data_IF_848925244168
#
_entry.id   IF_848925244168
#
_cell.length_a   1.000
_cell.length_b   1.000
_cell.length_c   1.000
_cell.angle_alpha   90.00
_cell.angle_beta   90.00
_cell.angle_gamma   90.00
#
_symmetry.space_group_name_H-M   'P 1'
#
loop_
_entity.id
_entity.type
_entity.pdbx_description
1 polymer ?
#
# COMPACT_ATOMS: atom_id res chain seq x y z
N UNK A 1 -8.38 12.59 15.95
CA UNK A 1 -8.07 11.17 15.44
C UNK A 1 -7.16 10.58 16.22
N UNK A 2 -7.76 9.65 16.57
CA UNK A 2 -6.59 8.90 17.21
C UNK A 2 -5.58 7.68 16.70
N UNK A 3 -4.46 7.56 16.57
CA UNK A 3 -3.59 6.71 15.72
C UNK A 3 -3.42 5.48 16.82
N UNK A 4 -3.17 4.48 16.11
CA UNK A 4 -2.83 3.17 16.89
C UNK A 4 -1.74 2.42 15.72
N UNK A 5 -0.55 1.90 17.05
CA UNK A 5 -0.50 2.28 18.54
C UNK A 5 -0.35 3.45 18.56
N UNK A 6 -0.02 3.95 20.02
CA UNK A 6 -0.08 4.98 20.21
C UNK A 6 1.44 5.36 20.25
N UNK A 7 1.98 6.59 20.92
CA UNK A 7 3.68 7.30 20.55
C UNK A 7 4.09 6.04 21.35
N UNK A 8 3.52 5.72 23.17
CA UNK A 8 4.63 5.25 23.87
C UNK A 8 4.45 3.68 23.42
N UNK A 9 3.46 2.96 22.43
CA UNK A 9 3.87 1.97 21.93
C UNK A 9 4.58 1.93 20.82
N UNK A 10 4.24 3.03 20.05
CA UNK A 10 5.22 2.83 18.90
C UNK A 10 7.20 2.90 19.32
N UNK A 11 7.36 3.51 20.29
CA UNK A 11 8.62 3.52 20.99
C UNK A 11 9.48 2.25 21.57
N UNK A 12 8.32 2.19 22.44
CA UNK A 12 8.45 0.42 23.01
C UNK A 12 8.74 -0.87 21.79
N UNK A 13 7.73 -0.77 20.81
CA UNK A 13 7.97 -1.78 19.61
C UNK A 13 9.07 -1.98 18.09
N UNK A 14 9.31 -0.20 18.57
CA UNK A 14 10.75 0.22 17.94
C UNK A 14 12.12 -0.59 18.37
N UNK A 15 12.23 -0.63 19.40
CA UNK A 15 12.92 -1.38 20.02
C UNK A 15 13.20 -2.54 19.50
N UNK A 16 12.31 -3.48 19.21
CA UNK A 16 12.08 -4.82 18.97
C UNK A 16 11.70 -4.78 17.83
N UNK A 17 11.27 -3.95 17.14
CA UNK A 17 10.81 -4.19 15.27
C UNK A 17 11.43 -2.94 14.87
N UNK A 18 11.72 -3.52 13.32
CA UNK A 18 12.48 -1.97 12.06
C UNK A 18 11.41 -1.55 11.32
N UNK A 19 10.01 -2.40 11.73
CA UNK A 19 8.60 -1.49 11.09
C UNK A 19 7.63 -1.53 11.54
N UNK A 20 6.95 -0.76 12.46
CA UNK A 20 5.97 -0.22 13.10
C UNK A 20 4.11 0.21 12.29
N UNK A 21 3.59 -0.72 11.70
CA UNK A 21 2.67 0.06 11.38
C UNK A 21 1.46 0.57 12.02
N UNK A 22 1.16 2.23 11.48
CA UNK A 22 0.21 3.15 12.16
C UNK A 22 -1.10 2.92 11.43
N UNK A 23 -2.06 2.98 12.06
CA UNK A 23 -3.68 3.04 12.10
C UNK A 23 -4.18 4.04 12.18
N UNK A 24 -4.93 4.45 11.39
CA UNK A 24 -6.56 5.20 12.00
C UNK A 24 -7.63 4.90 11.41
N UNK A 25 -8.85 5.74 11.80
CA UNK A 25 -9.87 5.43 11.40
C UNK A 25 -10.74 6.81 11.23
N UNK A 26 -11.26 6.83 10.03
CA UNK A 26 -11.89 8.54 9.61
C UNK A 26 -13.09 8.02 9.25
N UNK A 27 -13.95 9.12 9.28
CA UNK A 27 -15.24 8.54 8.64
C UNK A 27 -15.22 8.92 6.93
N UNK A 28 -15.97 8.21 6.69
CA UNK A 28 -16.16 8.19 5.02
C UNK A 28 -17.14 8.95 4.22
N UNK A 29 -16.52 9.92 3.53
CA UNK A 29 -17.11 11.04 3.04
C UNK A 29 -17.07 11.14 1.54
N UNK A 30 -16.09 10.02 1.06
CA UNK A 30 -15.93 10.36 -0.24
C UNK A 30 -15.77 8.85 -0.58
N UNK A 31 -15.97 8.26 -2.14
CA UNK A 31 -15.56 6.77 -2.77
C UNK A 31 -14.77 6.58 -2.86
N UNK A 32 -14.05 5.30 -2.78
CA UNK A 32 -12.77 4.87 -3.06
C UNK A 32 -12.18 5.19 -4.51
N UNK A 33 -13.49 5.43 -5.54
CA UNK A 33 -12.47 5.93 -6.63
C UNK A 33 -12.27 7.45 -7.03
N UNK A 34 -13.09 8.55 -6.06
CA UNK A 34 -13.04 9.60 -5.52
C UNK A 34 -11.22 9.99 -5.01
N UNK A 35 -11.23 9.16 -3.97
CA UNK A 35 -9.78 8.69 -3.59
C UNK A 35 -8.58 8.46 -4.54
N UNK A 36 -8.76 7.67 -5.17
CA UNK A 36 -7.79 7.51 -5.96
C UNK A 36 -7.59 8.19 -7.02
N UNK A 37 -8.34 9.25 -7.81
CA UNK A 37 -8.78 10.32 -8.25
C UNK A 37 -7.25 11.23 -7.90
N UNK A 38 -7.87 11.67 -6.68
CA UNK A 38 -7.00 12.42 -5.53
C UNK A 38 -5.18 12.05 -5.27
N UNK A 39 -5.13 10.23 -5.25
CA UNK A 39 -3.91 10.07 -4.92
C UNK A 39 -3.41 10.12 -6.57
N UNK A 40 -3.47 10.09 -7.75
CA UNK A 40 -3.42 10.19 -9.29
C UNK A 40 -2.22 11.55 -9.16
N UNK A 41 -3.18 12.68 -7.99
CA UNK A 41 -2.73 13.73 -8.17
C UNK A 41 -1.52 14.20 -7.69
N UNK A 42 -0.91 13.33 -6.17
CA UNK A 42 0.40 13.09 -5.61
C UNK A 42 0.95 11.69 -5.42
N UNK A 43 0.60 11.10 -6.47
CA UNK A 43 1.59 9.90 -6.90
C UNK A 43 1.72 9.71 -8.17
N UNK A 44 2.56 9.29 -8.69
CA UNK A 44 2.63 8.61 -10.60
C UNK A 44 2.08 6.93 -10.58
N UNK A 45 2.67 6.45 -9.12
CA UNK A 45 1.75 5.00 -9.45
C UNK A 45 1.12 4.80 -8.44
N UNK A 46 -0.47 4.38 -8.25
CA UNK A 46 -1.29 3.91 -7.22
C UNK A 46 -2.17 2.92 -7.55
N UNK A 47 -2.50 2.67 -6.65
CA UNK A 47 -3.31 1.20 -7.25
C UNK A 47 -4.49 1.02 -6.10
N UNK A 48 -5.74 0.40 -6.91
CA UNK A 48 -6.80 0.12 -6.10
C UNK A 48 -7.22 -1.42 -6.08
N UNK A 49 -7.30 -2.22 -5.19
CA UNK A 49 -8.08 -3.19 -5.28
C UNK A 49 -9.19 -3.15 -4.98
N UNK A 50 -10.37 -4.22 -5.32
CA UNK A 50 -11.74 -3.87 -5.22
C UNK A 50 -12.22 -5.37 -5.07
N UNK A 51 -13.00 -5.69 -3.88
CA UNK A 51 -13.90 -7.20 -3.86
C UNK A 51 -14.63 -7.18 -4.90
N UNK A 52 -14.50 -8.43 -5.49
CA UNK A 52 -15.89 -8.25 -6.94
C UNK A 52 -17.26 -9.62 -6.15
N UNK A 53 -17.13 -9.67 -4.90
CA UNK A 53 -17.42 -10.60 -4.29
C UNK A 53 -19.00 -9.98 -3.50
N UNK A 54 -20.15 -10.21 -4.08
CA UNK A 54 -21.52 -10.14 -3.46
C UNK A 54 -22.12 -10.82 -2.29
N UNK A 55 -20.87 -11.18 -1.70
CA UNK A 55 -21.52 -12.09 -0.07
C UNK A 55 -22.01 -10.69 0.79
N UNK A 56 -22.83 -10.61 1.17
CA UNK A 56 -23.14 -9.32 2.71
C UNK A 56 -22.40 -9.75 3.97
N UNK A 57 -22.22 -11.19 3.81
CA UNK A 57 -21.59 -11.81 5.32
C UNK A 57 -19.98 -11.46 4.93
N UNK A 58 -19.42 -10.69 4.44
CA UNK A 58 -18.15 -10.99 3.94
C UNK A 58 -17.21 -9.13 4.20
N UNK A 59 -18.17 -8.26 4.23
CA UNK A 59 -17.68 -7.23 4.12
C UNK A 59 -17.05 -6.47 2.93
N UNK A 60 -17.57 -5.53 2.55
CA UNK A 60 -16.68 -5.16 1.38
C UNK A 60 -15.45 -4.02 1.62
N UNK A 61 -14.44 -4.54 0.73
CA UNK A 61 -12.67 -3.90 0.98
C UNK A 61 -12.31 -3.45 0.30
N UNK A 62 -12.14 -2.22 0.01
CA UNK A 62 -11.26 -1.68 -0.83
C UNK A 62 -9.90 -1.23 -0.70
N UNK A 63 -8.95 -1.60 -0.95
CA UNK A 63 -7.58 -1.39 -0.56
C UNK A 63 -7.18 -0.76 -1.73
N UNK A 64 -6.20 0.57 -1.02
CA UNK A 64 -5.63 1.86 -1.97
C UNK A 64 -4.26 2.04 -1.43
N UNK A 65 -2.91 1.94 -3.02
CA UNK A 65 -2.20 2.32 -2.36
C UNK A 65 -1.32 3.82 -3.12
N UNK A 66 -0.63 3.89 -3.05
CA UNK A 66 0.16 5.19 -3.72
C UNK A 66 1.94 4.86 -3.13
N UNK A 67 2.55 5.87 -3.62
CA UNK A 67 4.22 6.21 -3.45
C UNK A 67 4.93 4.60 -3.10
N UNK A 68 4.88 3.98 -4.57
CA UNK A 68 5.53 2.65 -3.93
C UNK A 68 7.36 2.86 -3.60
N UNK A 69 7.70 2.02 -3.09
CA UNK A 69 9.43 2.37 -2.29
C UNK A 69 9.99 1.46 -3.52
N UNK A 70 9.62 -0.12 -4.01
CA UNK A 70 9.89 -0.58 -5.23
C UNK A 70 9.11 -0.57 -6.25
N UNK A 71 9.40 -1.35 -7.04
CA UNK A 71 8.84 -1.75 -8.04
C UNK A 71 9.51 -3.11 -9.08
N UNK A 72 8.42 -3.98 -9.03
CA UNK A 72 8.97 -5.47 -10.05
C UNK A 72 8.00 -4.96 -11.23
N UNK A 73 9.37 -5.41 -12.64
CA UNK A 73 8.52 -5.64 -13.59
C UNK A 73 9.12 -6.83 -14.06
N UNK A 74 7.90 -7.51 -14.75
CA UNK A 74 8.83 -9.20 -15.39
C UNK A 74 8.02 -9.22 -16.69
N UNK A 75 8.97 -9.62 -17.92
CA UNK A 75 8.26 -9.74 -19.56
C UNK A 75 9.27 -10.69 -19.70
N UNK A 76 8.32 -12.14 -20.58
CA UNK A 76 9.63 -12.21 -21.31
C UNK A 76 10.36 -13.39 -20.56
N UNK A 77 10.41 -13.75 -18.85
CA UNK A 77 11.77 -14.72 -18.26
C UNK A 77 12.82 -13.28 -17.84
N UNK A 78 12.31 -12.18 -17.97
CA UNK A 78 13.10 -10.89 -17.56
C UNK A 78 12.53 -10.40 -16.58
N UNK A 79 13.01 -9.63 -15.33
CA UNK A 79 12.72 -8.83 -14.58
C UNK A 79 13.29 -7.32 -14.23
N UNK A 80 12.75 -6.55 -14.00
CA UNK A 80 13.51 -5.44 -13.59
C UNK A 80 12.85 -5.42 -11.78
N UNK A 81 13.86 -4.69 -10.73
CA UNK A 81 13.41 -4.27 -9.57
C UNK A 81 14.08 -2.75 -9.78
N UNK A 82 13.07 -2.17 -9.30
CA UNK A 82 13.24 -0.08 -9.33
C UNK A 82 13.06 -0.33 -7.90
N UNK A 83 13.91 0.33 -7.38
CA UNK A 83 14.10 0.79 -5.39
C UNK A 83 15.21 2.04 -5.59
N UNK A 84 14.97 2.60 -4.13
CA UNK A 84 15.96 3.61 -4.09
C UNK A 84 17.58 3.88 -4.15
N UNK A 85 17.91 2.14 -4.26
CA UNK A 85 18.85 2.40 -4.59
C UNK A 85 19.47 2.12 -6.12
N UNK A 86 18.60 2.04 -6.52
CA UNK A 86 18.64 1.81 -8.38
C UNK A 86 17.59 0.80 -8.84
N UNK A 87 18.30 0.75 -10.22
CA UNK A 87 17.81 -0.34 -10.54
C UNK A 87 18.40 -1.84 -10.86
N UNK A 88 17.83 -2.72 -11.10
CA UNK A 88 18.31 -4.26 -11.09
C UNK A 88 17.60 -5.26 -12.32
N UNK A 89 17.92 -6.18 -12.58
CA UNK A 89 17.85 -7.23 -13.59
C UNK A 89 17.90 -8.29 -13.18
N UNK A 90 16.80 -9.47 -13.43
CA UNK A 90 17.11 -11.05 -12.95
C UNK A 90 16.46 -11.44 -14.05
N UNK A 91 16.80 -12.83 -14.21
CA UNK A 91 16.16 -13.61 -15.35
C UNK A 91 15.20 -15.08 -14.51
N UNK A 92 14.44 -14.81 -15.37
CA UNK A 92 13.18 -16.18 -13.82
C UNK A 92 11.82 -15.60 -13.75
N UNK A 93 11.29 -16.79 -13.12
CA UNK A 93 10.00 -16.38 -12.31
C UNK A 93 10.53 -15.03 -11.43
N UNK A 94 9.38 -14.19 -10.96
CA UNK A 94 9.57 -13.23 -9.85
C UNK A 94 9.27 -13.81 -8.38
#
# INVERSE_FOLDING_TARGET
MELKPTKAQILWLAEKYNTVPLSTTLPATVTPTQVLQKLKTVSRHCYMLESCEDKESSGRYTFLGFDPQAEIHCKDGKGTVIDENGSRTFTGSP
#
